data_IF_022156330100
#
_entry.id   IF_022156330100
#
_cell.length_a   1.000
_cell.length_b   1.000
_cell.length_c   1.000
_cell.angle_alpha   90.00
_cell.angle_beta   90.00
_cell.angle_gamma   90.00
#
_symmetry.space_group_name_H-M   'P 1'
#
loop_
_entity.id
_entity.type
_entity.pdbx_description
1 polymer ?
#
# COMPACT_ATOMS: atom_id res chain seq x y z
N UNK A 1 12.48 29.00 31.07
CA UNK A 1 12.96 27.80 32.26
C UNK A 1 13.24 26.72 31.19
N UNK A 2 12.43 26.34 30.44
CA UNK A 2 12.68 24.60 29.59
C UNK A 2 14.07 24.80 28.60
N UNK A 3 14.53 26.03 28.46
CA UNK A 3 16.12 25.92 27.62
C UNK A 3 16.97 25.73 28.95
N UNK A 4 17.03 26.04 30.25
CA UNK A 4 17.92 25.84 30.89
C UNK A 4 17.82 24.74 31.61
N UNK A 5 16.86 23.93 31.73
CA UNK A 5 16.51 22.34 32.17
C UNK A 5 17.18 21.08 31.20
N UNK A 6 17.08 21.91 29.76
CA UNK A 6 17.86 20.76 28.83
C UNK A 6 19.62 21.71 28.63
N UNK A 7 19.74 22.72 28.54
CA UNK A 7 21.63 22.25 29.30
C UNK A 7 22.04 21.58 30.23
N UNK A 8 21.38 21.34 31.59
CA UNK A 8 21.75 21.01 32.81
C UNK A 8 21.56 19.34 32.96
N UNK A 9 20.83 18.86 31.82
CA UNK A 9 20.55 17.70 31.49
C UNK A 9 21.88 17.10 30.53
N UNK A 10 21.81 18.28 29.72
CA UNK A 10 23.04 17.56 28.90
C UNK A 10 24.29 17.85 29.80
N UNK A 11 24.95 18.51 30.19
CA UNK A 11 26.06 18.67 31.32
C UNK A 11 26.05 17.69 31.83
N UNK A 12 25.15 17.53 32.88
CA UNK A 12 25.44 15.68 33.58
C UNK A 12 25.31 14.69 32.42
N UNK A 13 24.93 14.55 31.55
CA UNK A 13 25.75 13.73 30.17
C UNK A 13 27.13 14.10 30.01
N UNK A 14 27.12 14.90 29.65
CA UNK A 14 28.93 14.96 29.15
C UNK A 14 29.85 15.06 30.09
N UNK A 15 29.45 15.37 31.55
CA UNK A 15 30.37 14.98 32.93
C UNK A 15 30.25 13.65 33.06
N UNK A 16 28.92 12.70 32.64
CA UNK A 16 29.05 11.32 32.30
C UNK A 16 30.08 10.66 31.94
N UNK A 17 30.12 10.74 30.87
CA UNK A 17 31.01 10.62 29.40
C UNK A 17 32.35 10.62 29.53
N UNK A 18 32.84 11.84 29.94
CA UNK A 18 33.83 12.38 30.93
C UNK A 18 34.47 11.54 31.99
N UNK A 19 33.91 11.05 32.75
CA UNK A 19 34.26 10.19 33.69
C UNK A 19 34.72 8.63 33.74
N UNK A 20 33.78 8.16 32.49
CA UNK A 20 34.26 7.11 32.12
C UNK A 20 35.30 6.71 31.25
N UNK A 21 35.82 8.21 30.19
CA UNK A 21 37.05 8.56 29.78
C UNK A 21 38.23 8.25 30.69
N UNK A 22 37.97 9.51 32.05
CA UNK A 22 38.96 9.51 32.76
C UNK A 22 39.10 8.35 33.61
N UNK A 23 38.52 7.02 33.19
CA UNK A 23 39.07 5.53 34.31
C UNK A 23 39.66 4.75 33.35
N UNK A 24 40.19 5.13 31.71
CA UNK A 24 40.91 3.92 30.89
C UNK A 24 40.30 3.04 30.82
N UNK A 25 39.10 2.67 30.39
CA UNK A 25 38.46 1.55 30.34
C UNK A 25 38.61 1.28 28.56
N UNK A 26 39.15 0.03 28.14
CA UNK A 26 39.14 -0.29 26.86
C UNK A 26 38.22 -0.04 26.30
N UNK A 27 37.97 0.65 25.39
CA UNK A 27 36.55 1.18 24.47
C UNK A 27 36.04 -0.41 24.04
N UNK A 28 34.82 -1.26 24.65
CA UNK A 28 34.51 -2.28 24.00
C UNK A 28 34.79 -2.12 22.72
N UNK A 29 35.10 -3.30 21.70
CA UNK A 29 34.99 -3.00 20.63
C UNK A 29 33.27 -2.87 20.13
N UNK A 30 33.70 -2.31 18.71
CA UNK A 30 32.47 -1.61 17.83
C UNK A 30 32.03 -2.99 17.83
N UNK A 31 30.63 -2.79 18.01
CA UNK A 31 29.49 -4.05 17.97
C UNK A 31 28.88 -4.38 16.84
N UNK A 32 28.83 -5.06 15.71
CA UNK A 32 27.63 -5.31 15.43
C UNK A 32 26.53 -4.30 15.11
N UNK A 33 26.22 -3.70 14.15
CA UNK A 33 25.50 -2.32 14.61
C UNK A 33 24.21 -3.17 13.96
N UNK A 34 22.57 -3.66 14.50
CA UNK A 34 22.09 -4.36 14.20
C UNK A 34 20.90 -3.32 13.47
N UNK A 35 21.00 -3.44 12.07
CA UNK A 35 20.36 -2.52 11.05
C UNK A 35 19.10 -3.67 10.73
N UNK A 36 17.71 -3.30 11.24
CA UNK A 36 16.57 -3.68 11.10
C UNK A 36 16.00 -4.11 9.74
N UNK A 37 16.27 -3.16 9.09
CA UNK A 37 16.05 -2.75 7.65
C UNK A 37 17.36 -3.28 6.58
N UNK A 38 18.28 -3.72 7.34
CA UNK A 38 19.16 -4.36 6.33
C UNK A 38 18.10 -5.51 5.13
N UNK A 39 18.83 -5.34 3.85
CA UNK A 39 18.30 -6.95 3.13
C UNK A 39 18.00 -8.34 4.21
N UNK A 40 17.23 -8.90 3.79
CA UNK A 40 16.96 -10.04 4.28
C UNK A 40 16.73 -11.50 3.11
N UNK A 41 17.29 -12.18 3.33
CA UNK A 41 16.77 -13.69 2.45
C UNK A 41 15.18 -14.11 2.53
N UNK A 42 14.56 -14.15 1.47
CA UNK A 42 13.01 -14.86 1.38
C UNK A 42 13.27 -16.20 1.67
N UNK A 43 12.07 -16.60 1.95
CA UNK A 43 11.85 -18.35 2.64
C UNK A 43 12.54 -19.38 1.15
N UNK A 44 12.43 -18.31 0.35
CA UNK A 44 12.39 -19.56 -1.19
C UNK A 44 12.61 -18.38 -2.64
N UNK A 45 13.29 -18.64 -3.09
CA UNK A 45 13.06 -17.77 -4.34
C UNK A 45 11.97 -16.72 -4.88
N UNK A 46 11.93 -15.48 -4.66
CA UNK A 46 11.35 -14.56 -4.94
C UNK A 46 11.00 -14.61 -6.42
N UNK A 47 9.98 -14.39 -6.83
CA UNK A 47 9.42 -13.68 -8.03
C UNK A 47 9.54 -12.37 -8.10
N UNK A 48 8.67 -11.67 -7.10
CA UNK A 48 8.55 -10.01 -7.02
C UNK A 48 9.77 -9.70 -5.71
N UNK A 49 10.08 -8.82 -6.34
CA UNK A 49 11.27 -7.68 -5.21
C UNK A 49 10.23 -6.82 -4.47
N UNK A 50 9.17 -5.87 -5.26
CA UNK A 50 8.76 -4.83 -4.62
C UNK A 50 7.14 -4.90 -4.94
N UNK A 51 6.44 -4.46 -3.80
CA UNK A 51 4.81 -4.35 -4.14
C UNK A 51 4.89 -2.80 -4.54
N UNK A 52 3.14 -2.81 -5.50
CA UNK A 52 2.86 -1.28 -5.51
C UNK A 52 1.46 -1.52 -5.50
N UNK A 53 0.79 -0.98 -4.38
CA UNK A 53 -1.06 -0.82 -4.51
C UNK A 53 -1.12 0.40 -5.01
N UNK A 54 -1.96 0.53 -5.95
CA UNK A 54 -3.58 1.13 -6.37
C UNK A 54 -4.40 0.97 -5.31
N UNK A 55 -4.77 1.73 -4.12
CA UNK A 55 -5.79 1.36 -3.55
C UNK A 55 -6.76 2.29 -3.81
N UNK A 56 -8.19 2.04 -4.24
CA UNK A 56 -8.84 2.80 -4.85
C UNK A 56 -10.57 3.17 -3.73
N UNK A 57 -9.62 3.73 -2.35
CA UNK A 57 -10.87 3.63 -1.16
C UNK A 57 -12.02 4.33 -1.60
N UNK A 58 -13.02 3.36 -0.57
CA UNK A 58 -14.76 3.82 -0.82
C UNK A 58 -15.03 2.60 -1.65
N UNK A 59 -14.36 1.76 -2.24
CA UNK A 59 -14.53 0.54 -3.03
C UNK A 59 -15.76 0.75 -4.94
N UNK A 60 -14.16 0.47 -5.13
CA UNK A 60 -15.04 0.40 -6.64
C UNK A 60 -15.66 -0.20 -7.28
N UNK A 61 -16.92 -0.26 -8.47
CA UNK A 61 -18.22 -1.11 -8.19
C UNK A 61 -17.02 -1.78 -9.14
N UNK A 62 -17.53 -3.21 -9.13
CA UNK A 62 -16.78 -4.86 -9.83
C UNK A 62 -17.96 -4.68 -11.28
N UNK A 63 -18.88 -4.43 -10.87
CA UNK A 63 -19.83 -4.41 -12.04
C UNK A 63 -19.82 -3.34 -13.36
N UNK A 64 -19.43 -2.40 -12.96
CA UNK A 64 -19.04 -1.50 -13.65
C UNK A 64 -17.58 -1.18 -13.89
N UNK A 65 -16.32 -1.96 -13.67
CA UNK A 65 -15.20 -1.91 -13.72
C UNK A 65 -14.64 -3.10 -14.70
N UNK A 66 -14.78 -4.03 -13.78
CA UNK A 66 -13.90 -5.70 -15.00
C UNK A 66 -14.97 -6.98 -14.45
N UNK A 67 -16.29 -6.59 -14.10
CA UNK A 67 -16.66 -7.88 -14.17
C UNK A 67 -18.48 -7.64 -14.98
N UNK A 68 -18.38 -7.35 -16.15
CA UNK A 68 -20.01 -7.15 -16.94
C UNK A 68 -20.42 -8.29 -16.45
N UNK A 69 -21.95 -7.91 -16.18
CA UNK A 69 -22.98 -8.71 -15.72
C UNK A 69 -23.99 -8.51 -17.12
N UNK A 70 -24.74 -9.59 -17.92
CA UNK A 70 -25.34 -9.26 -18.63
C UNK A 70 -27.23 -9.42 -18.50
N UNK A 71 -26.41 -10.30 -17.55
CA UNK A 71 -28.33 -10.49 -16.78
C UNK A 71 -28.64 -9.10 -16.14
N UNK A 72 -27.74 -8.42 -15.49
CA UNK A 72 -28.37 -6.33 -14.96
C UNK A 72 -28.63 -6.14 -16.24
N UNK A 73 -28.27 -6.05 -17.66
CA UNK A 73 -29.32 -5.41 -18.56
C UNK A 73 -30.90 -6.13 -18.84
N UNK A 74 -30.36 -7.40 -18.69
CA UNK A 74 -31.88 -7.88 -18.66
C UNK A 74 -33.16 -7.89 -17.75
N UNK A 75 -32.65 -7.26 -16.08
CA UNK A 75 -32.90 -6.86 -15.41
C UNK A 75 -33.46 -5.77 -14.92
N UNK A 76 -32.45 -4.50 -15.22
CA UNK A 76 -32.49 -3.37 -15.05
C UNK A 76 -34.02 -2.58 -15.02
N UNK A 77 -33.71 -2.14 -14.04
CA UNK A 77 -35.35 -1.74 -13.61
C UNK A 77 -36.46 -2.39 -12.93
N UNK A 78 -36.22 -3.44 -13.19
CA UNK A 78 -36.93 -4.69 -11.80
C UNK A 78 -36.31 -5.33 -10.94
N UNK A 79 -37.02 -6.11 -10.01
CA UNK A 79 -36.01 -6.51 -8.59
C UNK A 79 -35.47 -7.86 -9.00
N UNK A 80 -34.67 -7.93 -8.69
CA UNK A 80 -33.91 -9.66 -8.76
C UNK A 80 -34.33 -10.56 -7.97
N UNK A 81 -34.13 -12.04 -8.67
CA UNK A 81 -35.43 -12.99 -8.55
C UNK A 81 -34.60 -13.55 -6.76
N UNK A 82 -33.80 -13.13 -6.76
CA UNK A 82 -33.29 -13.25 -5.17
C UNK A 82 -33.50 -12.16 -4.08
N UNK A 83 -33.76 -12.36 -2.57
CA UNK A 83 -33.56 -11.00 -2.17
C UNK A 83 -31.41 -11.01 -1.71
N UNK A 84 -31.35 -9.89 -2.07
CA UNK A 84 -30.38 -9.47 -1.86
C UNK A 84 -29.77 -9.09 -0.12
N UNK A 85 -28.95 -9.28 0.73
CA UNK A 85 -28.42 -9.16 2.39
C UNK A 85 -27.82 -7.66 1.71
N UNK A 86 -28.63 -6.42 1.89
CA UNK A 86 -27.54 -5.42 1.75
C UNK A 86 -27.48 -4.65 3.17
N UNK A 87 -26.73 -3.43 2.87
CA UNK A 87 -26.57 -2.87 4.56
C UNK A 87 -27.58 -1.85 4.69
N UNK A 88 -27.79 -1.04 3.67
CA UNK A 88 -29.00 0.14 3.32
C UNK A 88 -29.76 -0.38 2.52
N UNK A 89 -31.24 -0.07 2.10
CA UNK A 89 -32.10 -0.30 1.63
C UNK A 89 -32.12 0.47 0.20
N UNK A 90 -32.31 -1.09 -0.71
CA UNK A 90 -31.74 -0.84 -2.17
C UNK A 90 -32.96 -0.84 -3.23
N UNK A 91 -32.90 -0.98 -4.27
CA UNK A 91 -33.95 -1.02 -5.35
C UNK A 91 -34.05 -2.36 -6.19
N UNK A 92 -34.74 -1.30 -7.44
CA UNK A 92 -34.20 -2.30 -8.56
C UNK A 92 -32.72 -2.72 -9.20
N UNK A 93 -32.52 -4.28 -9.84
CA UNK A 93 -31.15 -3.85 -10.85
C UNK A 93 -30.97 -3.08 -11.38
N UNK A 94 -29.87 -2.57 -11.34
CA UNK A 94 -29.08 -1.19 -12.04
C UNK A 94 -28.03 -1.95 -12.91
N UNK A 95 -28.35 -1.64 -14.37
CA UNK A 95 -27.20 -1.99 -15.22
C UNK A 95 -26.15 -1.11 -15.13
N UNK A 96 -25.00 -1.77 -15.71
CA UNK A 96 -23.98 -0.76 -15.65
C UNK A 96 -24.53 0.41 -16.85
N UNK A 97 -24.12 2.00 -16.61
CA UNK A 97 -24.20 2.98 -17.37
C UNK A 97 -23.50 2.91 -18.71
N UNK A 98 -21.74 2.05 -18.56
CA UNK A 98 -20.49 1.86 -19.05
C UNK A 98 -20.87 0.83 -20.45
N UNK A 99 -20.35 1.39 -20.99
CA UNK A 99 -19.49 -0.09 -22.28
C UNK A 99 -18.13 -0.78 -22.12
N UNK A 100 -18.74 -2.25 -21.97
CA UNK A 100 -17.64 -2.89 -22.06
C UNK A 100 -17.29 -3.77 -23.30
N UNK A 101 -15.77 -3.48 -23.60
CA UNK A 101 -15.27 -4.37 -24.63
C UNK A 101 -14.33 -5.34 -24.51
N UNK A 102 -13.84 -6.57 -25.47
CA UNK A 102 -12.85 -7.20 -25.54
C UNK A 102 -11.58 -6.21 -25.57
N UNK A 103 -9.93 -6.73 -24.97
CA UNK A 103 -9.21 -6.49 -25.56
C UNK A 103 -8.05 -7.24 -24.72
N UNK A 104 -7.11 -6.96 -25.79
CA UNK A 104 -5.79 -7.61 -26.00
C UNK A 104 -6.19 -9.43 -26.48
N UNK A 105 -5.33 -10.13 -26.65
CA UNK A 105 -5.19 -11.30 -27.02
C UNK A 105 -6.23 -12.10 -26.42
N UNK A 106 -5.93 -12.11 -24.82
CA UNK A 106 -6.76 -12.72 -23.92
C UNK A 106 -8.03 -12.89 -23.89
N UNK A 107 -8.89 -11.79 -24.71
CA UNK A 107 -10.26 -11.20 -24.96
C UNK A 107 -10.83 -10.81 -23.59
N UNK A 108 -10.00 -10.64 -22.39
CA UNK A 108 -10.48 -10.36 -21.22
C UNK A 108 -11.60 -8.83 -21.68
N UNK A 109 -12.93 -8.83 -21.08
CA UNK A 109 -13.64 -7.45 -20.85
C UNK A 109 -13.33 -7.15 -19.95
N UNK A 110 -13.21 -5.34 -20.35
CA UNK A 110 -13.38 -4.11 -19.53
C UNK A 110 -13.87 -3.29 -19.85
N UNK A 111 -14.50 -2.54 -19.10
CA UNK A 111 -15.18 -1.60 -19.00
C UNK A 111 -14.38 -0.15 -19.95
N UNK A 112 -15.11 0.78 -20.36
CA UNK A 112 -14.67 1.94 -21.19
C UNK A 112 -13.67 2.59 -20.34
N UNK A 113 -13.96 2.83 -18.33
CA UNK A 113 -13.37 3.66 -17.68
C UNK A 113 -12.11 3.14 -16.91
N UNK A 114 -11.10 2.06 -18.03
CA UNK A 114 -10.28 1.58 -17.98
C UNK A 114 -9.74 1.14 -19.47
N UNK A 115 -10.33 1.97 -20.09
CA UNK A 115 -9.57 1.20 -21.63
C UNK A 115 -8.22 1.55 -22.06
N UNK A 116 -7.54 2.28 -21.35
CA UNK A 116 -6.08 2.96 -21.99
C UNK A 116 -5.43 1.62 -21.31
N UNK A 117 -5.65 1.25 -19.88
CA UNK A 117 -4.90 0.52 -19.09
C UNK A 117 -4.70 -0.70 -20.02
N UNK A 118 -6.14 -1.09 -20.10
CA UNK A 118 -6.87 -2.86 -21.10
C UNK A 118 -6.03 -2.52 -22.12
N UNK A 119 -6.37 -2.18 -23.00
CA UNK A 119 -5.66 -1.89 -24.61
C UNK A 119 -4.22 -2.08 -24.10
N UNK A 120 -3.30 -1.33 -22.88
CA UNK A 120 -2.14 -1.69 -23.33
C UNK A 120 -1.67 -2.43 -22.57
N UNK A 121 -2.61 -3.35 -21.41
CA UNK A 121 -1.93 -4.56 -20.66
C UNK A 121 -2.68 -5.17 -20.09
N UNK A 122 -3.72 -5.45 -20.57
CA UNK A 122 -4.71 -6.73 -19.70
C UNK A 122 -4.45 -8.10 -19.90
N UNK A 123 -3.12 -8.07 -21.38
CA UNK A 123 -2.47 -10.01 -21.20
C UNK A 123 -1.37 -9.91 -20.40
N UNK A 124 -0.83 -8.85 -19.28
CA UNK A 124 -0.09 -8.72 -18.87
C UNK A 124 -1.00 -8.57 -17.25
N UNK A 125 -2.24 -8.95 -17.00
CA UNK A 125 -2.92 -8.81 -15.98
C UNK A 125 -3.86 -9.95 -15.33
N UNK A 126 -3.53 -10.16 -13.90
CA UNK A 126 -4.74 -11.54 -13.72
C UNK A 126 -5.96 -10.48 -12.78
N UNK A 127 -7.45 -10.91 -13.56
CA UNK A 127 -8.68 -10.44 -12.83
C UNK A 127 -9.04 -11.04 -11.73
N UNK A 128 -9.46 -10.89 -10.83
CA UNK A 128 -9.58 -11.37 -10.12
C UNK A 128 -11.33 -11.05 -9.32
N UNK A 129 -12.24 -12.18 -10.28
CA UNK A 129 -13.39 -11.17 -10.44
C UNK A 129 -14.56 -11.97 -8.29
N UNK A 130 -13.48 -12.98 -8.42
CA UNK A 130 -14.12 -14.02 -6.81
C UNK A 130 -13.88 -13.68 -5.78
N UNK A 131 -13.49 -11.93 -5.26
CA UNK A 131 -12.78 -11.46 -4.52
C UNK A 131 -13.92 -11.35 -3.39
N UNK A 132 -13.92 -11.74 -1.84
CA UNK A 132 -14.99 -11.36 -0.74
C UNK A 132 -13.78 -11.20 0.55
N UNK A 133 -15.09 -10.39 1.50
CA UNK A 133 -14.40 -10.09 2.82
C UNK A 133 -15.55 -10.42 4.01
N UNK A 134 -15.02 -10.25 5.18
CA UNK A 134 -16.38 -10.73 6.07
C UNK A 134 -17.51 -9.99 6.63
N UNK A 135 -16.87 -8.41 6.44
CA UNK A 135 -17.65 -7.12 6.93
C UNK A 135 -18.04 -5.64 5.89
N UNK A 136 -19.35 -5.04 5.81
CA UNK A 136 -19.62 -4.39 4.72
C UNK A 136 -19.31 -3.06 4.84
N UNK A 137 -18.52 -2.62 6.26
CA UNK A 137 -18.36 -1.47 6.59
C UNK A 137 -16.77 -0.94 6.00
N UNK A 138 -16.63 0.28 6.00
CA UNK A 138 -15.52 0.92 5.20
C UNK A 138 -13.96 0.49 6.25
N UNK A 139 -13.93 1.19 7.44
CA UNK A 139 -13.27 1.45 8.48
C UNK A 139 -12.68 -0.30 8.83
N UNK A 140 -13.53 -1.23 9.20
CA UNK A 140 -13.12 -2.51 9.33
C UNK A 140 -12.33 -3.36 8.10
N UNK A 141 -13.30 -3.14 7.16
CA UNK A 141 -12.93 -3.72 5.71
C UNK A 141 -11.53 -3.39 5.55
N UNK A 142 -11.43 -1.23 5.63
CA UNK A 142 -9.58 -1.26 5.15
C UNK A 142 -8.91 -1.51 5.97
N UNK A 143 -8.86 -1.93 7.09
CA UNK A 143 -7.91 -2.55 7.88
C UNK A 143 -7.57 -4.23 7.82
N UNK A 144 -9.00 -4.49 7.07
CA UNK A 144 -9.14 -6.00 6.59
C UNK A 144 -7.79 -6.24 5.41
N UNK A 145 -8.04 -5.13 4.76
CA UNK A 145 -7.16 -5.54 3.41
C UNK A 145 -5.97 -4.96 3.35
N UNK A 146 -5.64 -4.06 4.35
CA UNK A 146 -4.41 -3.67 4.92
C UNK A 146 -3.58 -4.10 6.13
N UNK A 147 -4.12 -5.00 6.73
CA UNK A 147 -3.79 -5.08 8.00
C UNK A 147 -4.12 -7.04 8.46
N UNK A 148 -4.95 -7.15 7.61
CA UNK A 148 -5.35 -9.35 7.22
C UNK A 148 -6.43 -8.87 8.91
N UNK A 149 -6.86 -7.99 9.50
CA UNK A 149 -7.71 -7.82 10.46
C UNK A 149 -8.89 -6.81 10.77
N UNK A 150 -9.74 -6.91 10.87
CA UNK A 150 -11.01 -6.05 10.93
C UNK A 150 -10.91 -4.78 12.50
N UNK A 151 -10.61 -5.81 13.14
CA UNK A 151 -10.71 -5.59 14.81
C UNK A 151 -9.78 -4.83 15.34
N UNK A 152 -8.82 -5.82 15.43
CA UNK A 152 -7.78 -5.93 16.29
C UNK A 152 -6.37 -5.04 15.87
N UNK A 153 -5.59 -4.40 16.46
CA UNK A 153 -4.16 -3.52 15.82
C UNK A 153 -3.46 -4.40 15.17
N UNK A 154 -3.54 -4.70 13.99
CA UNK A 154 -2.03 -5.33 13.23
C UNK A 154 -1.67 -4.85 12.38
N UNK A 155 0.06 -5.30 12.00
CA UNK A 155 0.58 -4.79 11.45
C UNK A 155 0.38 -4.57 9.79
N UNK A 156 0.68 -3.56 8.94
CA UNK A 156 -0.43 -3.83 8.07
C UNK A 156 0.54 -4.45 6.60
N UNK A 157 0.52 -4.71 5.54
CA UNK A 157 0.98 -5.60 4.61
C UNK A 157 2.35 -4.93 4.33
N UNK A 158 2.23 -3.72 4.25
CA UNK A 158 3.57 -3.25 3.90
C UNK A 158 4.88 -3.46 5.14
N UNK A 159 4.39 -3.13 5.93
CA UNK A 159 4.76 -3.33 7.71
C UNK A 159 5.68 -4.83 7.45
N UNK A 160 4.88 -5.95 6.81
CA UNK A 160 5.10 -7.04 7.21
C UNK A 160 6.48 -7.53 6.27
N UNK A 161 5.96 -6.77 4.71
CA UNK A 161 7.13 -7.16 3.68
C UNK A 161 8.66 -6.40 4.05
N UNK A 162 8.40 -5.32 5.05
CA UNK A 162 9.04 -4.75 4.99
C UNK A 162 10.11 -5.28 6.55
N UNK A 163 9.39 -5.90 7.12
CA UNK A 163 9.89 -6.73 8.09
C UNK A 163 10.46 -7.43 7.74
N UNK A 164 9.89 -8.44 6.88
CA UNK A 164 10.59 -9.80 6.46
C UNK A 164 11.83 -9.87 5.83
N UNK A 165 11.76 -9.00 4.54
CA UNK A 165 13.24 -8.34 3.46
C UNK A 165 13.55 -7.27 3.70
N UNK A 166 13.48 -6.45 4.81
CA UNK A 166 14.12 -5.31 4.66
C UNK A 166 14.36 -4.27 3.35
N UNK A 167 14.55 -3.57 3.34
CA UNK A 167 15.06 -2.49 2.05
C UNK A 167 16.53 -2.77 1.43
N UNK A 168 16.19 -2.54 0.22
CA UNK A 168 17.33 -2.24 -0.60
C UNK A 168 18.16 -0.88 -0.55
N UNK A 169 17.22 -0.01 -0.31
CA UNK A 169 17.79 1.65 -0.13
C UNK A 169 18.34 2.19 1.57
N UNK A 170 19.00 2.16 1.72
CA UNK A 170 19.27 2.54 2.53
C UNK A 170 18.66 4.34 3.48
N UNK A 171 18.63 4.68 2.73
CA UNK A 171 18.35 6.37 2.41
C UNK A 171 16.94 6.59 1.92
N UNK A 172 15.96 5.86 1.79
CA UNK A 172 14.60 6.30 1.81
C UNK A 172 13.92 4.93 2.53
N UNK A 173 12.40 5.56 2.96
CA UNK A 173 11.70 4.44 3.82
C UNK A 173 11.41 3.27 2.82
N UNK A 174 11.62 2.06 3.72
CA UNK A 174 11.35 0.76 3.13
C UNK A 174 10.25 0.71 2.47
N UNK A 175 9.13 1.59 3.11
CA UNK A 175 7.26 1.62 2.79
C UNK A 175 6.82 2.81 2.55
N UNK A 176 6.37 3.63 1.50
CA UNK A 176 5.91 4.53 1.27
C UNK A 176 4.39 4.93 0.76
N UNK A 177 3.84 5.89 1.35
CA UNK A 177 2.09 5.57 1.51
C UNK A 177 2.15 7.25 0.88
N UNK A 178 1.29 7.73 -0.30
CA UNK A 178 0.91 8.23 -0.70
C UNK A 178 -0.50 8.63 -1.01
N UNK A 179 -1.07 9.70 -0.49
CA UNK A 179 -2.26 10.17 -0.31
C UNK A 179 -2.80 11.58 -0.27
N UNK A 180 -3.52 11.76 -1.69
CA UNK A 180 -3.58 13.05 -1.87
C UNK A 180 -4.76 14.02 -1.30
N UNK A 181 -4.34 15.33 -0.25
CA UNK A 181 -5.10 15.93 0.38
C UNK A 181 -5.54 15.91 1.79
N UNK A 182 -4.90 14.50 2.48
CA UNK A 182 -5.29 14.24 3.44
C UNK A 182 -5.06 12.72 3.79
N UNK A 183 -5.95 11.91 4.59
CA UNK A 183 -5.46 10.76 5.22
C UNK A 183 -6.98 9.89 4.57
N UNK A 184 -7.28 8.70 4.40
CA UNK A 184 -8.26 7.66 4.19
C UNK A 184 -8.87 7.56 5.79
N UNK A 185 -10.29 6.95 5.83
CA UNK A 185 -10.93 6.81 6.68
C UNK A 185 -9.59 5.65 7.41
N UNK A 186 -9.66 5.85 9.35
CA UNK A 186 -8.83 5.30 10.31
C UNK A 186 -7.67 5.60 10.08
N UNK A 187 -7.54 6.53 9.19
CA UNK A 187 -5.81 7.38 8.75
C UNK A 187 -4.90 6.57 8.99
N UNK A 188 -3.60 6.92 9.71
CA UNK A 188 -2.40 6.12 9.85
C UNK A 188 -2.53 4.38 10.61
N UNK A 189 -3.97 4.33 10.57
CA UNK A 189 -3.76 2.60 10.90
C UNK A 189 -3.65 2.18 9.77
N UNK A 190 -4.14 2.07 8.40
CA UNK A 190 -4.04 1.21 7.41
C UNK A 190 -2.79 1.05 6.80
N UNK A 191 -1.63 1.45 7.55
CA UNK A 191 -0.18 1.66 7.31
C UNK A 191 0.91 1.37 8.59
N UNK A 192 0.03 1.32 9.53
CA UNK A 192 0.80 0.87 10.85
C UNK A 192 2.36 -0.13 10.98
N UNK A 193 2.82 -0.10 11.74
CA UNK A 193 3.47 -1.38 12.60
C UNK A 193 3.34 -2.13 13.28
N UNK A 194 1.98 -1.39 14.25
CA UNK A 194 1.48 -1.86 14.98
C UNK A 194 2.48 -2.23 15.86
N UNK A 195 2.07 -4.05 16.91
CA UNK A 195 3.43 -4.27 17.19
C UNK A 195 4.49 -4.69 16.40
N UNK A 196 4.86 -4.42 15.32
CA UNK A 196 6.33 -4.58 15.27
C UNK A 196 7.29 -3.08 15.05
N UNK A 197 8.18 -2.78 15.05
CA UNK A 197 9.20 -2.43 15.46
C UNK A 197 8.40 -0.56 14.79
N UNK A 198 8.80 0.37 14.97
CA UNK A 198 8.47 1.62 14.25
C UNK A 198 8.99 2.07 12.91
N UNK A 199 10.36 1.13 12.86
CA UNK A 199 11.18 1.54 11.55
C UNK A 199 10.08 0.84 10.34
N UNK A 200 9.37 -0.16 10.31
CA UNK A 200 8.48 -0.76 9.54
C UNK A 200 6.86 -0.05 9.26
N UNK A 201 6.77 0.92 10.04
CA UNK A 201 5.68 1.86 9.63
C UNK A 201 5.96 2.44 8.33
N UNK A 202 4.48 2.66 7.13
CA UNK A 202 4.46 3.31 6.19
C UNK A 202 4.95 4.85 6.54
N UNK A 203 6.10 5.18 6.03
CA UNK A 203 6.07 6.83 5.65
C UNK A 203 4.54 7.75 4.84
N UNK A 204 4.15 8.33 5.45
CA UNK A 204 3.32 9.36 4.57
C UNK A 204 3.52 10.54 3.48
N UNK A 205 4.02 10.38 2.50
CA UNK A 205 3.19 11.70 1.32
C UNK A 205 2.54 12.34 1.60
N UNK A 206 1.96 13.71 1.51
CA UNK A 206 0.90 14.09 1.02
C UNK A 206 1.43 14.72 -0.39
N UNK A 207 0.65 14.13 -1.36
CA UNK A 207 0.93 14.46 -2.78
C UNK A 207 -0.06 15.53 -3.75
N UNK A 208 -0.82 15.74 -2.80
CA UNK A 208 -1.26 16.80 -3.05
C UNK A 208 -0.27 18.32 -3.12
N UNK A 209 1.03 18.27 -2.90
CA UNK A 209 1.86 19.07 -2.49
C UNK A 209 2.93 18.60 -3.92
N UNK A 210 3.54 19.58 -4.46
CA UNK A 210 4.99 19.42 -5.44
C UNK A 210 5.99 19.31 -4.48
N UNK A 211 5.81 20.93 -3.75
CA UNK A 211 7.24 20.91 -2.98
C UNK A 211 8.05 19.79 -1.83
N UNK A 212 9.01 19.22 -1.89
CA UNK A 212 9.43 17.88 -1.13
C UNK A 212 9.25 18.46 0.37
N UNK A 213 9.78 19.47 0.46
CA UNK A 213 9.48 19.90 2.12
C UNK A 213 7.67 20.01 2.34
N UNK A 214 6.81 20.28 1.77
CA UNK A 214 5.67 19.56 2.08
C UNK A 214 5.22 18.83 2.10
N UNK A 215 5.57 17.60 1.08
CA UNK A 215 5.29 15.89 0.83
C UNK A 215 5.67 15.57 2.19
N UNK A 216 6.89 15.68 2.76
CA UNK A 216 7.12 15.15 3.88
C UNK A 216 6.71 15.94 4.74
N UNK A 217 6.23 16.16 5.98
CA UNK A 217 6.22 16.86 7.08
C UNK A 217 7.34 16.34 7.87
N UNK A 218 7.91 18.05 8.43
CA UNK A 218 9.38 17.72 9.03
C UNK A 218 10.77 17.36 8.63
N UNK A 219 10.51 16.93 7.07
CA UNK A 219 11.97 16.55 6.76
C UNK A 219 12.93 17.28 6.64
N UNK A 220 12.65 18.60 6.96
CA UNK A 220 13.85 19.46 7.14
C UNK A 220 13.50 20.30 8.85
N UNK A 221 14.74 19.97 9.41
CA UNK A 221 15.36 20.94 10.66
C UNK A 221 15.55 22.37 10.13
N UNK A 222 14.49 23.69 10.78
CA UNK A 222 14.53 25.12 10.82
C UNK A 222 15.53 25.50 10.90
N UNK A 223 15.80 25.75 12.21
CA UNK A 223 16.62 25.86 13.31
C UNK A 223 18.37 25.33 13.20
N UNK A 224 18.22 24.57 12.55
CA UNK A 224 19.68 23.88 12.66
C UNK A 224 20.29 23.64 11.71
N UNK A 225 21.49 23.87 11.23
CA UNK A 225 22.30 23.08 9.80
C UNK A 225 22.36 22.31 9.76
N UNK A 226 22.73 21.60 8.70
CA UNK A 226 22.48 19.80 8.60
C UNK A 226 23.75 19.82 9.53
N UNK A 227 25.38 20.45 9.17
CA UNK A 227 26.10 20.25 10.31
C UNK A 227 26.16 20.19 11.75
N UNK A 228 25.59 20.78 12.24
CA UNK A 228 24.73 21.25 14.26
C UNK A 228 23.68 19.29 13.76
N UNK A 229 22.74 19.30 12.94
CA UNK A 229 22.01 18.57 13.24
C UNK A 229 22.76 16.99 13.50
N UNK A 230 23.96 17.12 12.42
CA UNK A 230 24.85 15.73 12.33
C UNK A 230 25.45 15.53 13.88
N UNK A 231 25.94 16.81 14.15
CA UNK A 231 26.45 16.82 15.41
C UNK A 231 25.60 15.96 16.77
N UNK A 232 24.16 17.03 16.81
CA UNK A 232 23.34 16.73 17.85
C UNK A 232 22.86 15.09 17.55
N UNK A 233 23.09 14.67 16.44
CA UNK A 233 22.69 12.88 16.28
C UNK A 233 23.72 11.86 16.65
N UNK A 234 24.55 12.65 16.00
CA UNK A 234 26.05 11.72 16.97
C UNK A 234 26.11 11.81 18.53
N UNK A 235 25.50 12.53 18.82
CA UNK A 235 25.79 12.77 20.35
C UNK A 235 24.44 11.54 20.83
N UNK A 236 23.62 12.21 20.28
CA UNK A 236 22.31 10.78 20.69
C UNK A 236 22.26 9.63 20.50
N UNK A 237 23.36 8.96 19.69
CA UNK A 237 23.48 7.92 18.79
C UNK A 237 24.68 7.20 20.29
N UNK A 238 25.94 8.02 20.41
CA UNK A 238 26.23 7.36 21.30
C UNK A 238 25.91 7.42 22.88
N UNK A 239 24.85 8.21 23.07
CA UNK A 239 24.16 7.93 24.48
C UNK A 239 22.98 6.65 23.97
N UNK A 240 22.81 7.09 23.29
CA UNK A 240 22.09 5.23 23.02
C UNK A 240 22.92 4.15 22.66
N UNK A 241 23.80 3.90 22.13
CA UNK A 241 24.86 3.09 21.95
C UNK A 241 25.16 2.45 23.79
N UNK A 242 25.60 3.56 24.43
CA UNK A 242 25.94 3.18 25.77
C UNK A 242 24.55 2.42 26.32
N UNK A 243 23.55 3.06 26.35
CA UNK A 243 22.21 2.98 26.80
C UNK A 243 22.01 1.18 26.57
N UNK A 244 21.53 0.88 25.40
CA UNK A 244 22.19 -0.64 24.65
C UNK A 244 23.08 -1.16 24.91
N UNK A 245 24.09 -0.80 25.51
CA UNK A 245 24.97 -2.21 25.71
C UNK A 245 24.47 -2.86 26.88
N UNK A 246 23.93 -2.12 27.95
CA UNK A 246 23.27 -2.94 29.23
C UNK A 246 21.72 -3.57 28.84
N UNK A 247 21.65 -3.15 27.25
CA UNK A 247 20.31 -3.94 27.06
C UNK A 247 20.11 -5.19 25.75
N UNK A 248 21.05 -5.99 26.11
CA UNK A 248 21.53 -6.50 24.27
C UNK A 248 19.70 -7.27 23.63
N UNK A 249 19.99 -6.74 22.91
CA UNK A 249 19.39 -7.45 21.47
C UNK A 249 17.44 -7.03 21.75
N UNK A 250 17.24 -5.42 22.31
CA UNK A 250 16.46 -4.62 22.29
C UNK A 250 15.98 -4.20 20.59
N UNK A 251 14.91 -5.23 20.11
CA UNK A 251 15.04 -4.70 18.76
C UNK A 251 14.01 -3.18 18.73
N UNK A 252 13.36 -3.33 19.79
CA UNK A 252 12.35 -1.89 19.81
C UNK A 252 13.51 -0.56 19.80
N UNK A 253 14.88 -0.59 20.47
CA UNK A 253 15.84 -0.02 20.77
C UNK A 253 16.34 0.53 19.67
N UNK A 254 17.12 -0.54 19.03
CA UNK A 254 17.57 -0.09 17.58
C UNK A 254 16.79 0.07 16.89
N UNK A 255 15.76 0.35 16.47
CA UNK A 255 14.44 0.40 15.69
C UNK A 255 14.24 1.76 15.36
N UNK A 256 14.32 1.98 16.92
CA UNK A 256 13.77 3.94 17.17
C UNK A 256 15.08 4.81 16.88
N UNK A 257 16.87 4.28 17.06
CA UNK A 257 18.01 4.77 16.80
C UNK A 257 18.17 4.67 15.18
N UNK A 258 17.51 4.02 14.64
CA UNK A 258 17.87 3.61 13.34
C UNK A 258 16.90 4.51 12.65
N UNK A 259 15.67 4.93 13.16
CA UNK A 259 14.95 6.07 12.75
C UNK A 259 15.62 7.24 12.58
N UNK A 260 16.01 7.98 13.75
CA UNK A 260 16.71 9.10 13.25
C UNK A 260 17.93 9.26 12.22
N UNK A 261 18.92 8.24 11.99
CA UNK A 261 19.44 8.23 10.95
C UNK A 261 18.82 7.86 9.74
N UNK A 262 17.56 6.96 9.16
CA UNK A 262 16.95 7.32 8.16
C UNK A 262 16.87 8.73 7.99
N UNK A 263 15.69 9.60 9.09
CA UNK A 263 15.03 10.88 8.66
C UNK A 263 16.30 11.60 8.36
N UNK A 264 17.47 11.44 9.16
CA UNK A 264 18.47 12.64 8.72
C UNK A 264 18.68 12.17 7.22
N UNK A 265 19.56 10.99 6.25
CA UNK A 265 19.68 10.53 5.48
C UNK A 265 18.77 10.90 4.63
N UNK A 266 17.35 11.12 4.34
CA UNK A 266 16.28 11.20 3.86
C UNK A 266 16.46 12.75 3.49
N UNK A 267 16.60 13.60 4.25
CA UNK A 267 17.08 15.26 3.53
C UNK A 267 17.46 15.23 2.42
N UNK A 268 18.78 14.94 2.70
CA UNK A 268 19.74 14.70 0.80
C UNK A 268 18.63 14.07 -0.39
N UNK A 269 18.21 12.52 -0.18
CA UNK A 269 17.80 11.42 -0.73
C UNK A 269 16.40 12.24 -1.13
N UNK A 270 15.43 12.64 -0.26
CA UNK A 270 14.33 12.92 -1.00
C UNK A 270 14.31 14.09 -1.82
N UNK A 271 15.69 15.10 -1.57
CA UNK A 271 15.36 16.36 -2.67
C UNK A 271 15.83 15.46 -3.92
N UNK A 272 16.65 14.53 -4.33
CA UNK A 272 16.75 13.75 -5.64
C UNK A 272 15.07 12.69 -5.85
N UNK A 273 14.85 12.18 -5.16
CA UNK A 273 13.82 11.01 -5.20
C UNK A 273 12.55 11.69 -5.56
N UNK A 274 12.49 13.03 -4.89
CA UNK A 274 11.07 13.69 -4.94
C UNK A 274 10.30 14.37 -6.10
N UNK A 275 11.51 14.58 -6.39
CA UNK A 275 12.19 15.96 -7.40
C UNK A 275 11.53 15.58 -9.18
N UNK A 276 10.27 15.97 -9.63
CA UNK A 276 10.09 15.46 -10.86
C UNK A 276 10.14 16.73 -12.04
N UNK A 277 10.70 17.78 -11.24
CA UNK A 277 11.34 18.59 -12.49
C UNK A 277 12.78 18.20 -13.44
N UNK A 278 13.37 16.67 -13.15
CA UNK A 278 14.31 16.15 -13.64
C UNK A 278 13.42 15.25 -14.69
N UNK A 279 12.61 15.06 -14.77
CA UNK A 279 11.68 14.10 -15.68
C UNK A 279 11.79 14.68 -17.20
N UNK A 280 11.73 14.05 -18.15
CA UNK A 280 11.45 14.76 -19.29
C UNK A 280 10.15 14.88 -19.69
N UNK A 281 9.92 16.06 -20.44
CA UNK A 281 8.33 16.59 -20.86
C UNK A 281 7.51 15.70 -21.44
N UNK A 282 8.33 14.98 -22.32
CA UNK A 282 7.38 13.54 -22.83
C UNK A 282 7.37 12.13 -21.51
N UNK A 283 7.90 12.23 -20.62
CA UNK A 283 7.61 11.39 -19.72
C UNK A 283 6.26 12.03 -18.53
N UNK A 284 6.82 13.23 -18.14
CA UNK A 284 5.34 14.26 -17.30
C UNK A 284 4.04 14.07 -18.40
N UNK A 285 4.38 14.12 -19.62
CA UNK A 285 2.95 13.97 -20.40
C UNK A 285 2.22 12.65 -20.67
N UNK A 286 3.13 11.67 -20.65
CA UNK A 286 2.56 10.21 -20.72
C UNK A 286 1.22 10.38 -19.40
N UNK A 287 2.25 10.39 -18.42
CA UNK A 287 1.72 10.65 -16.95
C UNK A 287 0.71 11.12 -16.93
N UNK A 288 0.75 12.17 -17.24
CA UNK A 288 -0.74 13.67 -17.36
C UNK A 288 -0.43 14.48 -16.26
N UNK A 289 -0.54 15.27 -16.38
CA UNK A 289 -0.29 16.71 -15.01
C UNK A 289 -1.40 16.89 -13.92
N UNK A 290 -1.59 15.63 -13.52
CA UNK A 290 -3.01 15.41 -12.68
C UNK A 290 -2.06 14.39 -11.45
N UNK A 291 -3.07 14.95 -10.06
CA UNK A 291 -2.43 14.31 -8.62
C UNK A 291 -2.41 13.01 -8.98
N UNK A 292 -2.84 11.81 -9.49
CA UNK A 292 -2.00 10.41 -9.40
C UNK A 292 -1.29 10.17 -10.59
N UNK A 293 -1.29 10.97 -12.20
CA UNK A 293 -0.04 10.84 -12.92
C UNK A 293 1.44 11.06 -12.15
N UNK A 294 1.30 12.14 -10.91
CA UNK A 294 2.59 12.67 -10.16
C UNK A 294 2.85 11.49 -9.60
N UNK A 295 1.53 10.94 -8.65
CA UNK A 295 1.93 9.94 -7.57
C UNK A 295 2.19 8.80 -8.38
N UNK A 296 1.65 8.03 -9.68
CA UNK A 296 2.50 6.59 -10.26
C UNK A 296 4.07 7.42 -11.09
N UNK A 297 4.21 8.57 -11.06
CA UNK A 297 5.50 9.32 -11.58
C UNK A 297 6.67 8.83 -10.66
N UNK A 298 6.06 8.87 -8.96
CA UNK A 298 6.90 9.20 -8.10
C UNK A 298 7.02 7.91 -7.66
N UNK A 299 6.17 6.71 -7.87
CA UNK A 299 6.02 5.58 -7.68
C UNK A 299 7.07 4.61 -8.24
N UNK A 300 7.19 5.24 -9.70
CA UNK A 300 8.09 4.22 -10.54
C UNK A 300 9.70 4.98 -9.99
N UNK A 301 10.05 6.38 -9.65
CA UNK A 301 11.53 6.83 -8.86
C UNK A 301 11.49 5.82 -8.22
N UNK A 302 10.47 5.79 -6.91
CA UNK A 302 11.07 4.69 -5.65
C UNK A 302 11.27 3.64 -5.64
N UNK A 303 10.41 2.86 -6.59
CA UNK A 303 11.03 1.36 -7.28
C UNK A 303 12.22 1.37 -7.63
N UNK A 304 12.60 2.08 -8.59
CA UNK A 304 14.33 2.46 -9.11
C UNK A 304 14.73 2.65 -8.27
N UNK A 305 14.75 2.84 -7.26
CA UNK A 305 15.44 3.46 -6.14
C UNK A 305 16.01 2.05 -4.94
N UNK A 306 14.98 1.13 -4.98
CA UNK A 306 15.06 0.13 -4.29
C UNK A 306 13.70 0.00 -3.00
N UNK A 307 12.82 1.18 -2.96
CA UNK A 307 11.82 1.38 -2.23
C UNK A 307 11.17 -0.09 -2.09
N UNK A 308 10.90 -1.09 -1.11
CA UNK A 308 9.91 -2.36 -1.06
C UNK A 308 8.96 -2.09 -1.06
N UNK A 309 7.89 -1.11 -0.61
CA UNK A 309 6.66 -1.34 -0.65
C UNK A 309 5.73 0.05 -0.84
N UNK A 310 5.14 0.56 -1.92
CA UNK A 310 4.63 1.76 -2.27
C UNK A 310 3.06 1.57 -2.73
N UNK A 311 2.48 2.23 -1.36
CA UNK A 311 1.27 2.12 -1.50
C UNK A 311 0.77 3.30 -1.86
N UNK A 312 -0.44 3.58 -2.86
CA UNK A 312 -1.15 4.65 -3.62
C UNK A 312 -2.65 4.79 -3.15
N UNK A 313 -3.05 5.82 -2.77
CA UNK A 313 -4.61 5.65 -2.35
C UNK A 313 -5.20 6.90 -3.17
N UNK A 314 -6.39 6.92 -3.63
CA UNK A 314 -6.75 7.67 -4.75
C UNK A 314 -7.62 8.88 -3.67
N UNK A 315 -7.14 9.16 -2.66
CA UNK A 315 -7.22 10.54 -2.00
C UNK A 315 -8.02 10.36 -0.64
N UNK A 316 -8.23 11.81 0.13
CA UNK A 316 -8.10 11.83 1.56
C UNK A 316 -10.17 11.35 1.72
N UNK A 317 -10.55 10.70 2.70
CA UNK A 317 -11.60 10.13 2.93
C UNK A 317 -11.91 8.72 1.95
N UNK A 318 -13.11 8.92 1.51
CA UNK A 318 -13.80 7.84 0.35
C UNK A 318 -13.90 8.22 -1.30
N UNK A 319 -12.69 8.48 -1.79
CA UNK A 319 -13.79 9.30 -3.19
C UNK A 319 -14.29 7.72 -3.72
N UNK A 320 -14.35 6.73 -4.16
CA UNK A 320 -14.91 5.74 -4.70
C UNK A 320 -16.49 5.20 -3.65
N UNK A 321 -16.64 5.76 -2.94
CA UNK A 321 -17.84 5.75 -1.99
C UNK A 321 -19.00 6.24 -2.46
N UNK A 322 -20.02 5.84 -3.92
CA UNK A 322 -20.76 6.22 -4.80
C UNK A 322 -22.14 5.55 -4.18
N UNK A 323 -22.97 6.18 -3.49
CA UNK A 323 -23.79 5.52 -3.22
C UNK A 323 -24.81 6.66 -3.55
N UNK A 324 -24.62 7.74 -4.70
CA UNK A 324 -25.28 8.71 -5.43
C UNK A 324 -24.16 8.84 -6.87
N UNK A 325 -25.07 9.33 -8.18
CA UNK A 325 -24.09 9.95 -9.06
C UNK A 325 -22.94 9.33 -9.07
N UNK A 326 -23.51 7.83 -9.30
CA UNK A 326 -21.96 7.48 -9.41
C UNK A 326 -21.43 7.28 -10.64
N UNK A 327 -22.35 7.05 -11.55
CA UNK A 327 -21.51 7.30 -13.51
C UNK A 327 -20.55 8.25 -13.50
N UNK A 328 -21.49 9.45 -13.00
CA UNK A 328 -20.53 10.82 -13.38
C UNK A 328 -19.61 10.67 -12.00
N UNK A 329 -19.21 10.03 -11.17
CA UNK A 329 -18.31 9.67 -9.95
C UNK A 329 -17.24 9.41 -10.18
N UNK A 330 -17.48 7.63 -10.92
CA UNK A 330 -16.69 6.96 -11.20
C UNK A 330 -15.97 7.18 -12.61
N UNK A 331 -16.74 7.63 -13.64
CA UNK A 331 -15.88 8.66 -14.58
C UNK A 331 -15.14 9.33 -14.15
N UNK A 332 -15.25 10.66 -13.58
CA UNK A 332 -14.45 11.46 -13.05
C UNK A 332 -13.04 10.55 -12.41
N UNK A 333 -13.24 9.32 -11.32
CA UNK A 333 -12.71 8.89 -10.97
C UNK A 333 -11.23 8.26 -11.72
N UNK A 334 -12.34 7.52 -12.50
CA UNK A 334 -11.41 6.44 -13.42
C UNK A 334 -10.71 7.01 -14.16
N UNK A 335 -11.08 8.38 -15.02
CA UNK A 335 -10.39 9.65 -15.69
C UNK A 335 -9.28 9.49 -14.98
N UNK A 336 -8.70 10.02 -13.81
CA UNK A 336 -7.71 10.24 -12.95
C UNK A 336 -6.35 9.11 -13.25
N UNK A 337 -6.88 8.01 -13.34
CA UNK A 337 -6.34 6.72 -12.58
C UNK A 337 -5.89 6.11 -14.29
N UNK A 338 -6.48 5.85 -14.85
CA UNK A 338 -6.76 4.68 -16.17
C UNK A 338 -5.11 5.35 -16.87
N UNK A 339 -5.10 6.80 -17.70
CA UNK A 339 -3.70 6.61 -18.26
C UNK A 339 -2.51 6.68 -17.45
N UNK A 340 -1.97 7.23 -16.21
CA UNK A 340 -1.52 7.06 -15.58
C UNK A 340 -0.80 5.63 -15.09
N UNK A 341 -2.31 4.44 -15.01
CA UNK A 341 -1.86 3.31 -14.50
C UNK A 341 -1.23 2.75 -16.11
N UNK A 342 -2.03 2.91 -17.02
CA UNK A 342 -1.44 2.56 -18.06
C UNK A 342 0.47 3.00 -18.36
N UNK A 343 0.82 4.23 -18.23
CA UNK A 343 1.86 5.03 -18.20
C UNK A 343 3.08 4.17 -17.24
N UNK A 344 3.05 3.82 -16.58
CA UNK A 344 3.25 3.61 -15.15
C UNK A 344 3.55 1.60 -15.37
N UNK A 345 2.71 0.89 -15.90
CA UNK A 345 3.05 0.08 -16.21
C UNK A 345 3.60 -0.24 -17.60
N UNK A 346 3.81 0.74 -18.42
CA UNK A 346 4.46 0.86 -19.71
C UNK A 346 6.06 1.05 -19.51
N UNK A 347 6.27 2.44 -18.51
CA UNK A 347 7.12 2.56 -17.85
C UNK A 347 8.21 1.25 -17.15
N UNK A 348 7.40 0.61 -16.17
CA UNK A 348 7.76 -0.81 -15.72
C UNK A 348 8.50 -1.96 -16.77
N UNK A 349 6.89 -1.99 -17.72
CA UNK A 349 8.29 -2.93 -18.72
C UNK A 349 9.38 -2.22 -19.40
N UNK A 350 9.57 -0.95 -19.68
CA UNK A 350 10.57 -0.59 -20.31
C UNK A 350 11.88 -0.57 -19.88
N UNK A 351 11.80 -0.21 -18.59
CA UNK A 351 13.34 -0.40 -17.57
C UNK A 351 13.63 -1.70 -16.96
N UNK A 352 12.43 -2.64 -17.39
CA UNK A 352 13.14 -3.72 -17.16
C UNK A 352 12.59 -4.38 -15.19
N UNK A 353 11.42 -3.99 -14.75
CA UNK A 353 10.89 -3.58 -13.33
C UNK A 353 9.54 -4.55 -12.81
N UNK A 354 9.51 -4.44 -14.36
CA UNK A 354 7.83 -5.50 -14.48
C UNK A 354 8.26 -6.78 -13.39
N UNK A 355 8.72 -7.49 -13.98
CA UNK A 355 8.91 -8.93 -13.65
C UNK A 355 9.45 -8.90 -12.00
N UNK A 356 9.51 -7.77 -11.57
CA UNK A 356 9.94 -7.78 -10.14
C UNK A 356 9.43 -6.75 -9.43
N UNK A 357 7.93 -6.39 -9.93
CA UNK A 357 7.12 -5.78 -9.43
C UNK A 357 5.88 -6.34 -9.51
N UNK A 358 5.12 -6.42 -7.96
CA UNK A 358 3.95 -6.63 -8.12
C UNK A 358 3.17 -5.71 -7.82
N UNK A 359 2.34 -5.47 -9.36
CA UNK A 359 1.02 -4.44 -8.71
C UNK A 359 -0.19 -4.86 -8.54
N UNK A 360 -0.72 -4.02 -7.51
CA UNK A 360 -2.33 -4.37 -7.10
C UNK A 360 -3.46 -3.45 -7.37
N UNK A 361 -4.25 -3.56 -7.93
CA UNK A 361 -4.89 -2.59 -7.75
C UNK A 361 -6.54 -3.19 -7.24
N UNK A 362 -7.40 -2.45 -6.48
CA UNK A 362 -8.67 -2.37 -6.07
C UNK A 362 -8.55 -1.38 -4.80
N UNK A 363 -10.07 -1.59 -3.95
CA UNK A 363 -10.91 -1.15 -3.02
C UNK A 363 -10.69 -2.71 -1.58
N UNK A 364 -11.78 -2.13 -0.69
CA UNK A 364 -11.74 -2.65 0.33
C UNK A 364 -12.81 -3.49 0.49
N UNK A 365 -13.46 -3.57 -0.72
CA UNK A 365 -15.11 -3.75 -1.34
C UNK A 365 -15.19 -3.93 -2.57
N UNK A 366 -16.41 -4.41 -2.98
CA UNK A 366 -17.35 -3.81 -4.13
C UNK A 366 -18.41 -3.10 -3.90
N UNK A 367 -19.18 -3.28 -5.00
CA UNK A 367 -20.53 -2.33 -4.75
C UNK A 367 -21.82 -3.19 -5.48
N UNK A 368 -23.21 -2.67 -4.79
CA UNK A 368 -24.18 -3.85 -4.78
C UNK A 368 -24.68 -3.88 -6.38
N UNK A 369 -25.28 -5.12 -7.19
CA UNK A 369 -25.69 -4.62 -8.63
C UNK A 369 -27.48 -4.21 -8.52
N UNK A 370 -27.64 -4.03 -7.29
CA UNK A 370 -28.44 -3.01 -6.83
C UNK A 370 -28.33 -1.62 -7.08
N UNK A 371 -29.68 -0.56 -7.01
CA UNK A 371 -29.67 0.99 -6.97
C UNK A 371 -30.15 1.15 -5.44
N UNK A 372 -29.19 2.06 -4.81
CA UNK A 372 -29.72 2.40 -3.27
C UNK A 372 -30.40 3.43 -3.33
N UNK A 373 -31.44 3.13 -2.22
CA UNK A 373 -32.31 4.55 -2.16
C UNK A 373 -31.87 5.44 -1.35
N UNK A 374 -31.91 7.03 -1.21
CA UNK A 374 -33.57 7.12 -2.11
C UNK A 374 -33.06 7.64 -3.56
N UNK A 375 -31.40 8.28 -4.05
CA UNK A 375 -31.48 8.39 -5.17
C UNK A 375 -31.67 7.24 -6.35
N UNK A 376 -31.44 6.40 -6.12
CA UNK A 376 -31.52 5.32 -7.06
C UNK A 376 -30.59 5.07 -8.37
N UNK A 377 -29.03 6.19 -8.29
CA UNK A 377 -28.31 6.14 -8.94
C UNK A 377 -26.90 6.10 -8.83
N UNK A 378 -26.74 5.55 -7.85
CA UNK A 378 -25.55 4.76 -6.85
C UNK A 378 -25.89 3.24 -6.48
N UNK A 379 -24.78 2.64 -5.88
CA UNK A 379 -24.69 1.66 -5.32
C UNK A 379 -24.36 1.37 -4.28
N UNK A 380 -25.28 0.13 -2.52
CA UNK A 380 -24.52 0.15 -1.81
C UNK A 380 -23.27 -0.68 -1.91
N UNK A 381 -22.76 -0.83 -0.70
CA UNK A 381 -21.65 -1.72 -0.66
C UNK A 381 -21.81 -2.95 -0.48
N UNK A 382 -20.70 -3.68 -1.06
CA UNK A 382 -21.09 -5.23 -1.27
C UNK A 382 -19.60 -5.58 -1.22
N UNK A 383 -19.31 -6.75 0.14
CA UNK A 383 -18.07 -7.10 0.66
C UNK A 383 -18.51 -9.22 0.39
N UNK A 384 -19.51 -9.31 -0.30
CA UNK A 384 -19.62 -10.43 -1.12
C UNK A 384 -19.30 -10.91 -2.16
N UNK A 385 -18.73 -10.02 -2.97
CA UNK A 385 -18.21 -10.24 -4.23
C UNK A 385 -17.75 -9.14 -4.90
N UNK A 386 -16.32 -8.95 -5.37
CA UNK A 386 -15.54 -7.64 -5.74
C UNK A 386 -14.56 -8.02 -6.51
N UNK A 387 -14.04 -7.13 -7.17
CA UNK A 387 -12.89 -7.17 -8.11
C UNK A 387 -11.47 -6.47 -7.42
N UNK A 388 -10.29 -7.53 -7.64
CA UNK A 388 -9.54 -6.88 -7.75
C UNK A 388 -8.17 -7.40 -8.81
N UNK A 389 -7.25 -6.84 -9.13
CA UNK A 389 -6.10 -7.26 -10.11
C UNK A 389 -4.94 -7.22 -9.58
N UNK A 390 -3.85 -8.09 -10.54
CA UNK A 390 -2.51 -8.36 -10.33
C UNK A 390 -2.00 -8.39 -11.20
N UNK A 391 -0.78 -7.61 -11.36
CA UNK A 391 -0.16 -7.57 -12.95
C UNK A 391 1.81 -7.60 -12.04
N UNK A 392 2.20 -7.73 -13.03
CA UNK A 392 4.00 -8.03 -13.19
C UNK A 392 4.22 -9.36 -11.63
N UNK A 393 5.32 -9.18 -11.07
CA UNK A 393 5.99 -9.57 -9.85
C UNK A 393 6.27 -11.09 -10.38
N UNK A 394 5.13 -11.97 -10.91
CA UNK A 394 5.27 -13.47 -11.21
C UNK A 394 3.65 -14.26 -11.43
N UNK A 395 3.44 -12.96 -11.62
CA UNK A 395 1.81 -13.33 -11.70
C UNK A 395 1.45 -13.55 -13.54
N UNK A 396 0.68 -14.86 -13.35
CA UNK A 396 -0.08 -15.31 -14.59
C UNK A 396 -1.17 -14.08 -15.26
N UNK A 397 -0.38 -13.25 -16.38
CA UNK A 397 -0.79 -12.95 -17.18
C UNK A 397 -2.46 -12.92 -18.21
N UNK A 398 -3.49 -12.26 -18.37
CA UNK A 398 -4.32 -13.00 -19.29
C UNK A 398 -5.25 -13.77 -18.67
N UNK A 399 -5.12 -13.91 -17.39
CA UNK A 399 -6.41 -14.42 -16.50
C UNK A 399 -7.44 -13.97 -16.63
N UNK A 400 -8.43 -14.22 -16.07
CA UNK A 400 -9.87 -14.26 -15.39
C UNK A 400 -9.75 -14.83 -14.05
N UNK A 401 -9.91 -15.01 -13.11
CA UNK A 401 -10.15 -15.80 -12.15
C UNK A 401 -11.13 -15.64 -11.23
N UNK A 402 -12.11 -17.01 -11.09
CA UNK A 402 -13.51 -17.14 -10.61
C UNK A 402 -14.21 -16.18 -10.57
N UNK A 403 -15.37 -16.25 -10.44
CA UNK A 403 -16.43 -15.44 -10.85
C UNK A 403 -17.55 -15.11 -9.61
N UNK A 404 -18.11 -14.04 -9.53
CA UNK A 404 -19.30 -14.04 -9.11
C UNK A 404 -20.89 -14.26 -9.72
N UNK A 405 -21.76 -14.49 -8.77
CA UNK A 405 -22.97 -14.83 -9.50
C UNK A 405 -23.35 -13.98 -10.83
N UNK A 406 -24.40 -14.70 -11.20
CA UNK A 406 -25.38 -13.83 -12.32
C UNK A 406 -25.39 -12.52 -12.29
N UNK A 407 -25.30 -12.09 -11.42
CA UNK A 407 -25.40 -10.35 -10.94
C UNK A 407 -24.42 -9.45 -10.37
N UNK A 408 -23.37 -9.93 -10.00
CA UNK A 408 -22.25 -9.85 -9.59
C UNK A 408 -22.26 -9.60 -7.94
N UNK A 409 -22.78 -9.93 -6.95
CA UNK A 409 -23.07 -9.64 -5.91
C UNK A 409 -22.30 -10.64 -5.03
N UNK A 410 -22.45 -11.84 -5.53
CA UNK A 410 -21.23 -12.94 -4.47
C UNK A 410 -20.34 -13.93 -5.05
N UNK A 411 -19.37 -14.01 -4.35
CA UNK A 411 -18.38 -14.70 -5.02
C UNK A 411 -19.02 -16.09 -5.14
N UNK A 412 -19.24 -16.67 -6.58
CA UNK A 412 -19.69 -18.27 -6.50
C UNK A 412 -18.36 -18.82 -6.68
N UNK A 413 -17.94 -18.49 -7.90
CA UNK A 413 -16.46 -19.77 -8.54
C UNK A 413 -15.31 -19.40 -7.72
N UNK A 414 -14.37 -20.19 -7.09
CA UNK A 414 -13.19 -20.12 -6.77
C UNK A 414 -13.30 -18.80 -5.76
N UNK A 415 -13.89 -18.72 -4.60
CA UNK A 415 -14.13 -17.44 -4.00
C UNK A 415 -12.16 -17.39 -3.03
N UNK A 416 -12.04 -16.15 -3.64
CA UNK A 416 -10.93 -15.23 -2.87
C UNK A 416 -10.97 -14.87 -1.80
N UNK A 417 -10.82 -15.38 -0.34
CA UNK A 417 -10.64 -14.20 0.52
C UNK A 417 -9.55 -13.09 0.77
N UNK A 418 -9.60 -12.29 1.08
CA UNK A 418 -8.51 -11.32 1.53
C UNK A 418 -6.93 -12.14 2.00
N UNK A 419 -7.38 -12.56 3.18
CA UNK A 419 -6.18 -13.97 3.48
C UNK A 419 -5.84 -14.26 2.17
N UNK A 420 -6.05 -15.18 1.70
CA UNK A 420 -5.77 -15.51 -0.07
C UNK A 420 -5.00 -14.94 -0.84
N UNK A 421 -5.58 -14.05 -1.16
CA UNK A 421 -4.89 -12.91 -1.59
C UNK A 421 -3.46 -12.21 -1.13
N UNK A 422 -3.33 -12.13 0.39
CA UNK A 422 -2.23 -11.85 0.68
C UNK A 422 -1.07 -13.09 1.30
N UNK A 423 -1.69 -13.82 1.36
CA UNK A 423 -1.16 -15.37 1.12
C UNK A 423 -0.67 -15.55 -0.08
N UNK A 424 -1.06 -14.94 -1.17
CA UNK A 424 -0.81 -15.10 -2.71
C UNK A 424 0.38 -13.94 -2.95
N UNK A 425 -0.12 -12.75 -2.50
CA UNK A 425 1.48 -12.05 -2.89
C UNK A 425 2.66 -11.72 -2.20
N UNK A 426 2.46 -12.58 -0.63
CA UNK A 426 3.28 -13.11 0.15
C UNK A 426 4.44 -14.26 0.37
N UNK A 427 3.65 -15.08 -0.97
CA UNK A 427 4.01 -15.62 -1.76
C UNK A 427 5.21 -15.73 -3.22
N UNK A 428 4.25 -14.82 -3.90
CA UNK A 428 5.35 -14.10 -5.06
C UNK A 428 6.43 -12.99 -4.50
N UNK A 429 6.49 -12.90 -3.16
CA UNK A 429 7.77 -12.29 -2.34
C UNK A 429 8.38 -13.29 -1.65
N UNK A 430 8.61 -14.35 -2.30
CA UNK A 430 9.32 -15.62 -1.51
C UNK A 430 9.32 -16.17 -0.05
N UNK A 431 7.96 -15.45 0.76
CA UNK A 431 7.70 -16.00 1.97
C UNK A 431 6.44 -17.28 1.81
N UNK A 432 7.03 -17.84 2.86
CA UNK A 432 5.72 -18.86 3.25
C UNK A 432 5.31 -18.29 4.71
N UNK A 433 3.93 -17.39 4.09
CA UNK A 433 3.42 -17.05 4.97
C UNK A 433 2.79 -17.29 6.38
N UNK A 434 2.89 -19.00 6.57
CA UNK A 434 2.95 -19.33 7.77
C UNK A 434 3.93 -19.41 8.91
N UNK A 435 5.17 -18.97 8.18
CA UNK A 435 6.28 -18.63 8.64
C UNK A 435 6.80 -17.90 9.09
N UNK A 436 6.17 -16.53 8.29
CA UNK A 436 6.87 -14.81 8.58
C UNK A 436 5.82 -14.44 9.54
N UNK A 437 6.21 -14.52 10.91
CA UNK A 437 5.95 -14.56 11.81
C UNK A 437 6.58 -13.37 12.90
N UNK A 438 6.12 -12.95 14.10
CA UNK A 438 6.52 -12.59 14.79
C UNK A 438 5.80 -12.12 16.26
N UNK A 439 6.73 -12.71 17.48
CA UNK A 439 6.19 -13.29 18.61
C UNK A 439 5.95 -11.62 19.50
N UNK A 440 4.74 -11.98 19.98
CA UNK A 440 4.21 -11.12 20.60
C UNK A 440 2.71 -11.17 21.86
N UNK A 441 3.35 -10.58 22.97
CA UNK A 441 2.47 -10.87 23.60
C UNK A 441 2.10 -12.41 23.81
N UNK A 442 2.93 -13.24 24.21
CA UNK A 442 3.05 -15.04 24.16
C UNK A 442 2.32 -15.11 22.59
N UNK A 443 2.29 -15.12 21.84
CA UNK A 443 1.97 -15.70 20.35
C UNK A 443 2.46 -15.20 19.35
N UNK A 444 2.72 -16.11 18.14
CA UNK A 444 3.45 -15.75 17.52
C UNK A 444 2.34 -15.62 16.20
N UNK A 445 2.26 -14.07 15.78
CA UNK A 445 1.52 -13.28 14.63
C UNK A 445 1.97 -13.46 13.08
N UNK A 446 1.14 -13.28 12.14
CA UNK A 446 0.97 -13.40 10.88
C UNK A 446 0.51 -12.63 10.38
N UNK A 447 0.45 -11.84 9.23
CA UNK A 447 -0.33 -10.94 8.11
C UNK A 447 -2.04 -11.79 8.00
N UNK A 448 -1.76 -13.01 8.14
CA UNK A 448 -2.81 -13.62 7.89
C UNK A 448 -3.46 -14.81 8.68
N UNK A 449 -3.67 -14.73 10.00
CA UNK A 449 -3.42 -14.80 10.98
C UNK A 449 -3.72 -16.46 10.91
N UNK A 450 -4.50 -17.20 11.03
CA UNK A 450 -4.99 -18.64 11.20
C UNK A 450 -5.61 -18.89 9.97
N UNK A 451 -5.57 -18.48 8.84
CA UNK A 451 -6.19 -18.35 7.44
C UNK A 451 -5.06 -18.35 6.15
N UNK A 452 -5.46 -18.15 4.89
CA UNK A 452 -4.85 -17.36 3.84
C UNK A 452 -4.30 -18.90 3.23
N UNK A 453 -4.87 -19.38 1.85
CA UNK A 453 -4.85 -20.30 0.93
C UNK A 453 -3.57 -19.60 -0.23
N UNK A 454 -2.75 -20.07 -0.76
CA UNK A 454 -1.90 -19.27 -1.85
C UNK A 454 -2.84 -19.91 -2.99
N UNK A 455 -3.33 -18.62 -3.85
CA UNK A 455 -3.98 -19.39 -5.17
C UNK A 455 -2.90 -19.34 -6.55
N UNK A 456 -2.58 -20.45 -6.08
CA UNK A 456 -1.51 -21.20 -7.43
C UNK A 456 -1.96 -20.80 -8.89
N UNK A 457 -2.91 -20.43 -9.22
CA UNK A 457 -3.42 -20.39 -10.78
C UNK A 457 -3.29 -19.26 -11.39
N UNK A 458 -2.88 -17.97 -9.58
CA UNK A 458 -2.72 -16.77 -10.21
C UNK A 458 -0.61 -16.84 -10.56
N UNK A 459 -0.20 -17.60 -10.02
CA UNK A 459 1.08 -17.40 -10.43
C UNK A 459 1.83 -18.00 -11.70
N UNK A 460 2.70 -17.78 -12.55
CA UNK A 460 2.93 -17.67 -13.69
C UNK A 460 4.48 -18.70 -13.40
#
# INVERSE_FOLDING_TARGET
MLTRCGTGLGMLALAGLAADDARGEVAPAPRPVFDPLAPKAPHFPAKAKHIVHFFMNGGPSQVDTFDPKPMLDKHHGKPLPNSLRTERKTGAAMKSPYKFKKYGQSGIEVSELFAKTAEAHIDGMAIIRSMYADVPNHEPSLLMMNCGDGRQPRPSLGSWVTYGLGTENRNLPGFVVMCPGGYPIVTTQNWRSAFLPGVFQGTYLDTNNTQVDKLIAHIRNSELSADRQREQLDFVKALNDKHAADRQHDMQLEARINTFELAFRMQTEASTAFDLSKETKETRERYGDTVHGRQLLLTRRLIERGVRVVQVWSGAGQPWDNHDGLEAQHKKLAAQWDGPIAAFLTDLKRIGLFDSTLVQWGGEFGRTPVAEFPALNGRDHNHYGFTCWLAGGGVKGGTVYGATDDFGFRAEEKPVHVHDLHATMLHLLGFDHTKLTYRYAGRDFRLTDVHGNVVKELIA
#
